data_IF_416290863532
#
_entry.id   IF_416290863532
#
_cell.length_a   1.000
_cell.length_b   1.000
_cell.length_c   1.000
_cell.angle_alpha   90.00
_cell.angle_beta   90.00
_cell.angle_gamma   90.00
#
_symmetry.space_group_name_H-M   'P 1'
#
loop_
_entity.id
_entity.type
_entity.pdbx_description
1 polymer ?
#
# COMPACT_ATOMS: atom_id res chain seq x y z
N UNK A 1 -42.94 9.74 -52.50
CA UNK A 1 -41.73 8.98 -53.17
C UNK A 1 -40.56 9.47 -52.16
N UNK A 2 -40.05 8.75 -51.65
CA UNK A 2 -39.43 7.57 -51.38
C UNK A 2 -39.36 6.95 -49.95
N UNK A 3 -40.01 5.87 -49.43
CA UNK A 3 -39.75 5.25 -48.37
C UNK A 3 -38.35 4.69 -47.93
N UNK A 4 -37.21 5.06 -47.03
CA UNK A 4 -36.59 4.20 -47.06
C UNK A 4 -36.23 3.39 -45.67
N UNK A 5 -36.99 2.12 -46.05
CA UNK A 5 -36.99 1.17 -45.42
C UNK A 5 -35.30 0.33 -45.80
N UNK A 6 -34.71 -0.21 -44.47
CA UNK A 6 -34.25 -1.23 -44.00
C UNK A 6 -33.12 -0.36 -42.95
N UNK A 7 -32.57 -0.99 -41.92
CA UNK A 7 -32.13 -2.11 -41.84
C UNK A 7 -32.79 -2.27 -40.28
N UNK A 8 -33.40 -2.99 -39.61
CA UNK A 8 -33.60 -3.70 -38.37
C UNK A 8 -32.66 -4.67 -37.92
N UNK A 9 -31.16 -4.70 -38.29
CA UNK A 9 -29.91 -5.54 -37.31
C UNK A 9 -30.36 -5.67 -35.93
N UNK A 10 -31.07 -6.48 -35.92
CA UNK A 10 -31.78 -7.73 -34.59
C UNK A 10 -30.49 -7.65 -33.68
N UNK A 11 -30.22 -7.59 -32.69
CA UNK A 11 -29.46 -7.98 -31.45
C UNK A 11 -28.47 -9.19 -31.45
N UNK A 12 -28.20 -9.91 -32.32
CA UNK A 12 -27.63 -11.04 -32.63
C UNK A 12 -26.22 -11.18 -32.33
N UNK A 13 -25.44 -9.98 -32.25
CA UNK A 13 -24.02 -10.19 -31.78
C UNK A 13 -24.01 -10.43 -30.11
N UNK A 14 -24.99 -10.33 -29.62
CA UNK A 14 -25.00 -10.15 -27.97
C UNK A 14 -24.71 -11.35 -27.11
N UNK A 15 -26.37 -12.73 -28.25
CA UNK A 15 -26.09 -13.68 -28.16
C UNK A 15 -25.23 -14.84 -28.48
N UNK A 16 -24.17 -14.44 -29.61
CA UNK A 16 -23.54 -14.89 -30.33
C UNK A 16 -22.33 -14.94 -29.37
N UNK A 17 -21.81 -13.76 -28.37
CA UNK A 17 -20.86 -12.95 -28.02
C UNK A 17 -21.15 -13.81 -26.48
N UNK A 18 -22.11 -14.00 -26.00
CA UNK A 18 -22.11 -14.98 -24.76
C UNK A 18 -22.28 -16.34 -24.86
N UNK A 19 -22.19 -16.96 -26.43
CA UNK A 19 -22.34 -18.42 -26.22
C UNK A 19 -20.81 -18.51 -26.94
N UNK A 20 -19.95 -17.31 -27.57
CA UNK A 20 -18.57 -17.71 -27.67
C UNK A 20 -17.33 -17.59 -26.14
N UNK A 21 -18.29 -16.62 -25.31
CA UNK A 21 -17.29 -16.57 -24.22
C UNK A 21 -17.97 -18.00 -23.29
N UNK A 22 -18.72 -18.98 -23.53
CA UNK A 22 -19.30 -19.93 -22.78
C UNK A 22 -18.18 -20.85 -23.22
N UNK A 23 -18.11 -21.05 -24.48
CA UNK A 23 -17.26 -21.85 -25.42
C UNK A 23 -15.70 -21.62 -25.14
N UNK A 24 -15.37 -20.47 -24.65
CA UNK A 24 -13.55 -20.61 -24.49
C UNK A 24 -13.95 -20.75 -23.10
N UNK A 25 -14.77 -20.41 -22.22
CA UNK A 25 -14.43 -20.85 -20.51
C UNK A 25 -14.37 -22.37 -20.68
N UNK A 26 -14.89 -22.85 -21.25
CA UNK A 26 -15.43 -24.06 -21.39
C UNK A 26 -13.58 -25.14 -21.63
N UNK A 27 -13.46 -24.42 -22.78
CA UNK A 27 -12.04 -24.94 -23.30
C UNK A 27 -10.87 -24.53 -22.43
N UNK A 28 -10.91 -23.43 -21.79
CA UNK A 28 -9.68 -22.97 -20.43
C UNK A 28 -10.21 -23.27 -19.44
N UNK A 29 -11.38 -24.75 -18.51
CA UNK A 29 -12.01 -24.39 -17.26
C UNK A 29 -10.51 -24.76 -16.56
N UNK A 30 -9.22 -25.76 -17.24
CA UNK A 30 -7.84 -26.10 -16.02
C UNK A 30 -7.57 -24.80 -15.64
N UNK A 31 -7.15 -24.12 -16.46
CA UNK A 31 -6.33 -22.71 -16.62
C UNK A 31 -6.91 -21.93 -15.90
N UNK A 32 -7.97 -22.02 -15.99
CA UNK A 32 -8.46 -20.65 -14.99
C UNK A 32 -8.64 -21.48 -13.66
N UNK A 33 -8.87 -22.58 -13.17
CA UNK A 33 -8.79 -23.26 -12.14
C UNK A 33 -7.82 -22.96 -11.80
N UNK A 34 -6.84 -23.43 -12.23
CA UNK A 34 -5.39 -22.89 -12.06
C UNK A 34 -4.62 -21.55 -11.24
N UNK A 35 -5.19 -20.91 -12.28
CA UNK A 35 -5.39 -18.78 -12.04
C UNK A 35 -6.01 -18.69 -11.14
N UNK A 36 -7.23 -19.25 -10.81
CA UNK A 36 -7.49 -18.96 -9.67
C UNK A 36 -7.12 -19.36 -7.80
N UNK A 37 -6.16 -21.01 -8.56
CA UNK A 37 -5.36 -21.07 -6.96
C UNK A 37 -3.94 -20.41 -7.40
N UNK A 38 -3.50 -19.40 -8.02
CA UNK A 38 -2.69 -18.84 -8.09
C UNK A 38 -2.34 -17.85 -7.07
N UNK A 39 -1.30 -17.02 -6.61
CA UNK A 39 -0.99 -15.94 -5.40
C UNK A 39 -1.32 -14.66 -5.97
N UNK A 40 -1.84 -14.58 -7.34
CA UNK A 40 -2.01 -13.15 -8.05
C UNK A 40 -3.76 -12.92 -8.01
N UNK A 41 -4.15 -14.31 -8.44
CA UNK A 41 -5.62 -14.28 -7.81
C UNK A 41 -6.09 -14.21 -6.86
N UNK A 42 -5.50 -14.65 -5.76
CA UNK A 42 -5.38 -14.42 -3.93
C UNK A 42 -5.19 -12.89 -4.12
N UNK A 43 -4.23 -12.44 -4.19
CA UNK A 43 -4.10 -10.72 -4.30
C UNK A 43 -5.14 -10.05 -4.62
N UNK A 44 -5.96 -10.02 -5.79
CA UNK A 44 -6.50 -9.41 -6.48
C UNK A 44 -7.86 -10.02 -5.59
N UNK A 45 -8.30 -10.83 -5.20
CA UNK A 45 -9.25 -11.30 -4.15
C UNK A 45 -9.24 -10.46 -3.01
N UNK A 46 -8.31 -10.40 -2.30
CA UNK A 46 -8.13 -9.46 -1.16
C UNK A 46 -8.28 -8.35 -0.89
N UNK A 47 -7.56 -7.55 -2.59
CA UNK A 47 -7.86 -6.30 -3.22
C UNK A 47 -9.71 -5.76 -3.27
N UNK A 48 -10.10 -6.79 -3.80
CA UNK A 48 -11.50 -6.50 -3.94
C UNK A 48 -12.21 -6.77 -2.77
N UNK A 49 -11.91 -7.83 -1.66
CA UNK A 49 -12.75 -7.89 -0.27
C UNK A 49 -12.25 -6.14 0.26
N UNK A 50 -11.10 -6.08 0.17
CA UNK A 50 -10.84 -4.43 0.61
C UNK A 50 -11.57 -3.56 0.62
N UNK A 51 -11.45 -3.26 -0.98
CA UNK A 51 -12.16 -2.16 -1.60
C UNK A 51 -13.97 -1.99 -1.23
N UNK A 52 -14.52 -3.60 -1.30
CA UNK A 52 -15.94 -4.03 -0.71
C UNK A 52 -16.12 -3.28 0.26
N UNK A 53 -15.43 -3.62 1.08
CA UNK A 53 -15.48 -3.48 2.36
C UNK A 53 -14.99 -1.99 2.98
N UNK A 54 -14.20 -0.64 2.14
CA UNK A 54 -14.15 0.13 2.01
C UNK A 54 -15.34 1.16 1.69
N UNK A 55 -16.05 0.12 0.26
CA UNK A 55 -16.85 0.97 -0.12
C UNK A 55 -18.70 1.05 0.91
N UNK A 56 -18.12 -0.58 1.43
CA UNK A 56 -19.40 -0.94 2.25
C UNK A 56 -19.85 0.24 3.55
N UNK A 57 -18.18 0.00 4.08
CA UNK A 57 -17.79 1.80 5.04
C UNK A 57 -17.77 3.02 4.87
N UNK A 58 -17.60 3.36 3.80
CA UNK A 58 -18.00 4.87 3.02
C UNK A 58 -19.52 5.15 3.06
N UNK A 59 -20.38 4.19 2.57
CA UNK A 59 -21.79 4.34 2.84
C UNK A 59 -21.85 3.76 1.03
N UNK A 60 -22.94 3.16 0.37
CA UNK A 60 -22.81 3.11 -0.90
C UNK A 60 -22.70 4.54 -1.63
N UNK A 61 -21.97 4.00 -2.72
CA UNK A 61 -22.01 5.64 -3.26
C UNK A 61 -23.64 5.82 -4.30
N UNK A 62 -24.25 7.35 -3.31
CA UNK A 62 -25.39 7.62 -3.78
C UNK A 62 -25.65 8.67 -4.52
N UNK A 63 -26.79 8.67 -5.27
CA UNK A 63 -27.40 9.53 -6.83
C UNK A 63 -26.81 11.02 -5.56
N UNK A 64 -27.13 11.24 -4.70
CA UNK A 64 -26.91 12.16 -4.24
C UNK A 64 -25.30 13.13 -4.13
N UNK A 65 -24.42 12.18 -4.52
CA UNK A 65 -22.61 12.34 -4.40
C UNK A 65 -22.91 13.35 -6.12
N UNK A 66 -23.55 12.96 -6.74
CA UNK A 66 -23.58 13.78 -8.28
C UNK A 66 -24.15 15.07 -8.06
N UNK A 67 -23.94 15.93 -7.02
CA UNK A 67 -23.94 17.31 -7.20
C UNK A 67 -24.09 17.89 -8.54
N UNK A 68 -25.46 18.98 -9.29
CA UNK A 68 -24.66 19.75 -10.81
C UNK A 68 -23.56 20.83 -10.33
N UNK A 69 -23.09 21.13 -8.91
CA UNK A 69 -22.11 22.22 -9.18
C UNK A 69 -20.88 21.55 -9.13
N UNK A 70 -20.67 20.12 -9.27
CA UNK A 70 -19.20 19.39 -10.02
C UNK A 70 -19.42 19.37 -10.99
N UNK A 71 -20.09 19.66 -12.04
CA UNK A 71 -20.60 19.69 -13.43
C UNK A 71 -20.88 21.06 -13.89
N UNK A 72 -21.17 22.08 -13.14
CA UNK A 72 -21.34 23.63 -13.43
C UNK A 72 -20.13 23.87 -13.29
N UNK A 73 -19.34 24.46 -13.97
CA UNK A 73 -17.92 25.72 -14.04
C UNK A 73 -17.70 26.23 -13.17
N UNK A 74 -18.05 26.26 -11.89
CA UNK A 74 -17.29 26.42 -10.36
C UNK A 74 -16.78 26.13 -9.19
N UNK A 75 -16.63 24.81 -9.95
CA UNK A 75 -15.88 23.72 -8.92
C UNK A 75 -14.00 23.95 -9.79
N UNK A 76 -13.22 24.17 -9.04
CA UNK A 76 -12.04 25.12 -9.64
C UNK A 76 -11.17 23.39 -10.40
N UNK A 77 -11.70 22.25 -9.97
CA UNK A 77 -11.25 20.94 -10.68
C UNK A 77 -12.16 20.28 -11.73
N UNK A 78 -12.53 21.37 -12.35
CA UNK A 78 -13.85 20.28 -13.24
C UNK A 78 -12.97 20.03 -14.58
N UNK A 79 -13.68 19.41 -15.52
CA UNK A 79 -12.47 18.69 -16.88
C UNK A 79 -12.63 20.15 -17.63
N UNK A 80 -10.63 20.28 -17.88
CA UNK A 80 -10.34 21.07 -17.89
C UNK A 80 -10.65 21.95 -19.86
N UNK A 81 -11.18 23.11 -19.38
CA UNK A 81 -11.81 23.68 -21.17
C UNK A 81 -10.55 24.78 -21.53
N UNK A 82 -11.11 24.36 -22.81
CA UNK A 82 -9.97 24.73 -23.77
C UNK A 82 -9.21 26.20 -23.90
N UNK A 83 -9.92 26.79 -23.13
CA UNK A 83 -9.11 28.28 -22.54
C UNK A 83 -7.91 28.16 -21.42
N UNK A 84 -7.93 27.14 -20.52
CA UNK A 84 -6.64 27.16 -19.75
C UNK A 84 -5.79 26.53 -20.65
N UNK A 85 -4.47 26.77 -20.43
CA UNK A 85 -3.05 26.65 -21.18
C UNK A 85 -2.68 25.22 -20.60
N UNK A 86 -2.38 24.41 -21.29
CA UNK A 86 -1.66 23.21 -20.81
C UNK A 86 -0.45 22.97 -19.87
N UNK A 87 -0.04 24.96 -19.64
CA UNK A 87 1.25 24.86 -19.50
C UNK A 87 1.11 26.31 -18.44
N UNK A 88 0.24 26.35 -18.11
CA UNK A 88 -0.74 27.49 -16.93
C UNK A 88 -0.73 26.09 -16.22
N UNK A 89 0.08 25.61 -15.37
CA UNK A 89 0.29 25.03 -13.90
C UNK A 89 0.27 26.59 -12.80
N UNK A 90 -0.75 27.14 -12.92
CA UNK A 90 -0.98 27.96 -12.55
C UNK A 90 -0.96 28.07 -10.87
N UNK A 91 -0.63 27.11 -10.09
CA UNK A 91 0.19 27.08 -8.75
C UNK A 91 1.27 26.24 -9.60
N UNK A 92 2.46 26.45 -9.12
CA UNK A 92 3.22 25.29 -8.29
C UNK A 92 2.76 24.36 -7.48
N UNK A 93 1.99 23.65 -7.76
CA UNK A 93 1.73 22.74 -6.71
C UNK A 93 2.87 22.26 -5.97
N UNK A 94 3.04 22.91 -4.85
CA UNK A 94 4.12 22.51 -3.80
C UNK A 94 3.89 20.80 -3.24
N UNK A 95 2.57 20.23 -3.94
CA UNK A 95 2.58 18.58 -3.78
C UNK A 95 3.79 17.74 -4.08
N UNK A 96 5.04 18.16 -4.10
CA UNK A 96 5.88 17.84 -4.43
C UNK A 96 6.98 18.11 -2.53
N UNK A 97 6.28 17.60 -1.47
CA UNK A 97 7.31 17.59 -0.69
C UNK A 97 8.40 16.71 -1.14
N UNK A 98 9.71 16.81 -1.09
CA UNK A 98 10.64 15.66 -1.49
C UNK A 98 10.72 15.27 0.22
N UNK A 99 10.74 13.57 0.35
CA UNK A 99 11.08 12.78 1.44
C UNK A 99 11.89 13.48 1.77
N UNK A 100 11.68 13.86 3.41
CA UNK A 100 12.51 14.28 4.44
C UNK A 100 12.92 13.13 4.96
N UNK A 101 14.29 12.92 4.62
CA UNK A 101 15.12 11.78 5.29
C UNK A 101 15.66 12.55 6.78
N UNK A 102 15.15 13.16 7.90
CA UNK A 102 14.94 12.94 9.28
C UNK A 102 14.78 12.07 10.09
N UNK A 103 14.98 10.81 9.55
CA UNK A 103 14.82 9.71 10.59
C UNK A 103 16.10 9.89 11.99
N UNK A 104 15.96 11.34 12.74
CA UNK A 104 16.97 11.62 13.97
C UNK A 104 16.76 9.59 14.85
N UNK A 105 17.85 9.44 14.82
CA UNK A 105 18.15 7.89 15.40
C UNK A 105 17.08 8.67 17.07
N UNK A 106 16.49 7.92 17.64
CA UNK A 106 16.18 8.12 18.68
C UNK A 106 16.82 8.18 19.76
N UNK A 107 16.67 8.62 20.93
CA UNK A 107 17.74 9.03 21.95
C UNK A 107 17.76 7.67 22.60
N UNK A 108 16.90 6.78 22.80
CA UNK A 108 16.95 5.31 23.20
C UNK A 108 17.49 4.73 22.36
N UNK A 109 17.71 4.69 21.05
CA UNK A 109 18.41 3.70 20.20
C UNK A 109 19.43 3.95 20.47
N UNK A 110 20.17 5.24 20.50
CA UNK A 110 21.68 5.83 20.51
C UNK A 110 22.21 5.23 21.91
N UNK A 111 21.42 5.05 22.81
CA UNK A 111 21.40 4.67 24.68
C UNK A 111 22.01 3.02 24.08
N UNK A 112 21.11 2.39 23.60
CA UNK A 112 20.94 1.03 23.41
C UNK A 112 22.25 0.57 22.53
N UNK A 113 22.25 1.55 21.43
CA UNK A 113 23.75 1.09 20.95
C UNK A 113 25.35 1.21 21.63
N UNK A 114 25.20 2.37 22.22
CA UNK A 114 26.60 2.62 23.38
C UNK A 114 26.51 1.55 24.44
N UNK A 115 25.37 1.17 24.83
CA UNK A 115 25.14 0.17 25.66
C UNK A 115 25.63 -1.18 25.43
N UNK A 116 25.13 -1.81 24.00
CA UNK A 116 25.41 -2.80 23.42
C UNK A 116 27.04 -3.12 22.60
N UNK A 117 27.59 -2.00 22.53
CA UNK A 117 28.69 -1.50 22.57
C UNK A 117 29.89 -1.71 23.57
N UNK A 118 29.08 -1.64 24.67
CA UNK A 118 30.65 -1.74 26.27
C UNK A 118 29.55 -2.75 26.52
N UNK A 119 28.85 -4.04 26.11
CA UNK A 119 28.33 -5.01 26.27
C UNK A 119 29.30 -6.14 25.81
N UNK A 120 29.62 -5.89 24.73
CA UNK A 120 30.45 -6.58 23.56
C UNK A 120 32.64 -6.00 24.30
N UNK A 121 32.52 -5.16 24.71
CA UNK A 121 34.01 -4.95 25.36
C UNK A 121 34.19 -5.61 26.68
N UNK A 122 33.02 -6.06 27.45
CA UNK A 122 33.07 -6.50 28.73
C UNK A 122 32.87 -7.84 28.67
N UNK A 123 32.22 -8.90 27.47
CA UNK A 123 32.54 -9.93 27.29
C UNK A 123 33.68 -9.93 26.69
N UNK A 124 34.45 -9.63 25.67
CA UNK A 124 35.71 -9.52 25.20
C UNK A 124 37.25 -9.40 26.46
N UNK A 125 36.53 -9.10 27.48
CA UNK A 125 37.50 -8.69 28.56
C UNK A 125 37.23 -9.80 29.28
N UNK A 126 36.02 -10.74 29.25
CA UNK A 126 35.47 -11.55 30.20
C UNK A 126 36.39 -12.86 29.88
N UNK A 127 36.62 -12.49 28.50
CA UNK A 127 37.02 -13.87 28.06
C UNK A 127 38.85 -13.87 28.18
N UNK A 128 39.38 -12.83 28.31
CA UNK A 128 41.10 -12.73 28.88
C UNK A 128 41.34 -12.33 30.00
N UNK A 129 40.35 -12.56 30.88
CA UNK A 129 40.65 -12.62 32.61
C UNK A 129 39.75 -14.02 33.11
N UNK A 130 40.46 -14.98 33.37
CA UNK A 130 39.73 -16.52 34.01
C UNK A 130 38.98 -16.09 35.42
N UNK A 131 39.91 -15.18 36.02
CA UNK A 131 39.60 -14.92 37.60
C UNK A 131 38.55 -14.25 37.66
N UNK A 132 38.05 -13.73 36.56
CA UNK A 132 36.54 -12.50 36.91
C UNK A 132 35.62 -12.54 35.99
N UNK A 133 35.99 -13.72 35.26
CA UNK A 133 34.96 -14.17 34.22
C UNK A 133 33.60 -14.05 34.25
N UNK A 134 33.15 -14.77 35.98
CA UNK A 134 31.79 -15.22 36.06
C UNK A 134 31.24 -13.59 36.30
N UNK A 135 31.96 -12.42 37.14
CA UNK A 135 30.92 -10.86 37.51
C UNK A 135 31.11 -10.27 36.07
N UNK A 136 32.22 -10.60 35.33
CA UNK A 136 32.13 -9.65 34.42
C UNK A 136 30.96 -10.25 32.91
N UNK A 137 31.20 -11.74 32.62
CA UNK A 137 29.87 -12.63 32.32
C UNK A 137 28.37 -11.91 32.56
N UNK A 138 27.98 -12.34 33.77
CA UNK A 138 26.52 -11.61 34.08
C UNK A 138 26.51 -10.02 34.01
N UNK A 139 27.56 -9.29 34.24
CA UNK A 139 27.09 -7.89 33.94
C UNK A 139 27.17 -7.80 32.29
N UNK A 140 27.89 -8.36 31.81
CA UNK A 140 27.97 -8.26 30.21
C UNK A 140 26.32 -8.47 29.84
N UNK A 141 25.75 -9.86 30.32
CA UNK A 141 24.36 -10.71 30.05
C UNK A 141 23.30 -9.43 30.62
N UNK A 142 23.12 -8.45 31.82
CA UNK A 142 22.33 -7.87 31.64
C UNK A 142 22.38 -6.23 30.93
N UNK A 143 23.92 -6.05 30.78
CA UNK A 143 24.02 -4.98 29.57
C UNK A 143 23.38 -5.38 28.19
N UNK A 144 23.69 -6.57 27.87
CA UNK A 144 22.76 -7.14 26.46
C UNK A 144 21.57 -6.99 26.39
N UNK A 145 21.11 -7.53 27.69
CA UNK A 145 19.18 -7.64 27.75
C UNK A 145 18.54 -6.10 27.95
N UNK A 146 19.70 -5.23 28.66
CA UNK A 146 19.13 -3.89 29.03
C UNK A 146 19.10 -3.26 27.30
N UNK A 147 20.48 -3.50 26.30
CA UNK A 147 20.59 -2.79 24.83
C UNK A 147 19.44 -3.32 23.85
N UNK A 148 19.65 -4.82 23.85
CA UNK A 148 17.98 -5.15 23.52
C UNK A 148 16.81 -4.79 23.93
N UNK A 149 16.45 -4.42 25.06
CA UNK A 149 15.10 -3.81 25.24
C UNK A 149 15.07 -2.40 24.65
N UNK A 150 15.92 -1.47 24.77
CA UNK A 150 16.09 -0.60 23.92
C UNK A 150 15.73 -0.25 22.94
N UNK A 151 16.26 -0.97 22.09
CA UNK A 151 16.22 -1.15 20.75
C UNK A 151 14.82 -1.36 20.53
N UNK A 152 14.65 -2.67 20.90
CA UNK A 152 13.17 -2.98 20.77
C UNK A 152 11.87 -2.09 21.15
N UNK A 153 12.20 -1.35 21.86
CA UNK A 153 11.29 0.07 22.21
C UNK A 153 11.53 1.23 21.63
N UNK A 154 12.41 1.57 21.21
CA UNK A 154 13.17 2.71 20.17
C UNK A 154 12.21 2.29 18.77
N UNK A 155 12.37 1.26 18.28
CA UNK A 155 11.47 0.48 17.30
C UNK A 155 10.05 0.69 17.10
N UNK A 156 9.74 0.33 18.37
CA UNK A 156 8.28 0.45 18.83
C UNK A 156 7.33 1.49 18.73
N UNK A 157 8.67 2.60 19.50
CA UNK A 157 8.18 3.98 19.63
C UNK A 157 8.19 4.64 18.41
N UNK A 158 9.08 4.69 17.79
CA UNK A 158 8.68 4.70 15.84
C UNK A 158 7.83 4.24 15.44
N UNK A 159 7.32 3.38 15.30
CA UNK A 159 5.99 2.92 14.47
C UNK A 159 4.36 3.40 15.24
N UNK A 160 4.98 4.31 16.41
CA UNK A 160 3.66 4.83 16.89
C UNK A 160 3.08 6.16 16.22
#
# INVERSE_FOLDING_TARGET
>A
MTDNKTDARHDDSAASSDDSWKTFAREHQDELNNLEQSKDARKFEKHIKKAQKAQKAQGGFSSSDFKNNVFIAGNPHGPRTYSTSWFDADEADSHFTPPHFSSPLSLSAIIGLILGAAAVVLLILSLNMPSASSLLATLSAICVLLSLGLIVNSVRSSRR
#
